data_IF_335007808066
#
_entry.id   IF_335007808066
#
_cell.length_a   1.000
_cell.length_b   1.000
_cell.length_c   1.000
_cell.angle_alpha   90.00
_cell.angle_beta   90.00
_cell.angle_gamma   90.00
#
_symmetry.space_group_name_H-M   'P 1'
#
loop_
_entity.id
_entity.type
_entity.pdbx_description
1 polymer ?
#
# COMPACT_ATOMS: atom_id res chain seq x y z
N UNK A 1 3.66 31.35 -3.06
CA UNK A 1 2.41 29.75 -3.22
C UNK A 1 3.77 28.79 -3.02
N UNK A 2 3.97 28.13 -2.27
CA UNK A 2 4.90 26.83 -2.31
C UNK A 2 4.16 25.95 -2.56
N UNK A 3 4.93 25.50 -3.78
CA UNK A 3 4.82 24.21 -4.61
C UNK A 3 5.02 23.25 -3.58
N UNK A 4 4.29 22.46 -3.04
CA UNK A 4 4.70 21.41 -2.60
C UNK A 4 4.51 20.44 -3.37
N UNK A 5 5.83 19.80 -3.93
CA UNK A 5 6.49 18.85 -4.69
C UNK A 5 6.04 17.44 -4.02
N UNK A 6 5.05 16.96 -4.06
CA UNK A 6 4.79 15.30 -3.83
C UNK A 6 5.35 14.87 -5.23
N UNK A 7 6.66 14.78 -4.57
CA UNK A 7 7.63 13.23 -5.37
C UNK A 7 6.83 11.72 -5.14
N UNK A 8 5.84 11.29 -5.71
CA UNK A 8 4.76 10.30 -4.78
C UNK A 8 4.35 9.40 -6.13
N UNK A 9 4.29 10.39 -7.34
CA UNK A 9 4.04 9.74 -8.98
C UNK A 9 5.09 9.32 -9.57
N UNK A 10 5.77 9.15 -9.77
CA UNK A 10 7.57 9.07 -10.16
C UNK A 10 7.46 7.45 -10.48
N UNK A 11 7.03 6.65 -9.61
CA UNK A 11 6.95 5.18 -9.55
C UNK A 11 5.98 4.17 -10.03
N UNK A 12 5.02 5.16 -10.11
CA UNK A 12 3.86 4.63 -11.04
C UNK A 12 4.09 3.76 -12.68
N UNK A 13 5.10 4.95 -12.97
CA UNK A 13 5.41 5.18 -14.70
C UNK A 13 6.10 4.02 -15.31
N UNK A 14 7.13 3.47 -14.27
CA UNK A 14 8.37 2.23 -14.39
C UNK A 14 8.02 1.61 -13.99
N UNK A 15 6.45 1.32 -13.85
CA UNK A 15 6.25 0.02 -13.08
C UNK A 15 5.94 -1.53 -14.04
N UNK A 16 5.83 -0.74 -15.17
CA UNK A 16 5.40 -2.02 -16.24
C UNK A 16 6.61 -3.09 -16.89
N UNK A 17 8.49 -2.11 -16.67
CA UNK A 17 9.25 -3.06 -17.36
C UNK A 17 9.96 -3.65 -15.43
N UNK A 18 9.33 -3.27 -14.17
CA UNK A 18 9.89 -4.69 -13.24
C UNK A 18 8.84 -6.05 -12.95
N UNK A 19 9.57 -6.59 -13.28
CA UNK A 19 9.11 -7.68 -13.37
C UNK A 19 8.34 -8.11 -11.72
N UNK A 20 6.82 -9.39 -12.36
CA UNK A 20 6.18 -8.98 -11.36
C UNK A 20 6.30 -10.64 -10.90
N UNK A 21 6.68 -10.83 -9.78
CA UNK A 21 6.44 -12.60 -9.52
C UNK A 21 5.34 -13.00 -9.30
N UNK A 22 4.01 -11.79 -8.95
CA UNK A 22 2.55 -12.81 -8.81
C UNK A 22 2.27 -13.00 -10.30
N UNK A 23 2.64 -12.71 -11.45
CA UNK A 23 2.22 -13.01 -12.64
C UNK A 23 2.96 -14.30 -13.38
N UNK A 24 3.77 -14.84 -12.20
CA UNK A 24 4.88 -15.85 -12.98
C UNK A 24 4.53 -17.11 -11.57
N UNK A 25 3.74 -17.64 -10.99
CA UNK A 25 3.60 -18.38 -10.19
C UNK A 25 4.72 -17.91 -8.88
N UNK A 26 4.65 -16.66 -8.64
CA UNK A 26 5.74 -16.48 -7.50
C UNK A 26 7.01 -16.69 -7.72
N UNK A 27 7.34 -16.67 -8.70
CA UNK A 27 8.76 -17.32 -8.90
C UNK A 27 9.86 -15.90 -9.54
N UNK A 28 10.69 -15.95 -9.41
CA UNK A 28 11.64 -14.58 -9.90
C UNK A 28 12.25 -14.12 -11.26
N UNK A 29 12.69 -14.13 -11.82
CA UNK A 29 13.30 -13.86 -13.38
C UNK A 29 14.46 -15.06 -13.21
N UNK A 30 14.80 -15.60 -12.28
CA UNK A 30 15.61 -16.45 -12.48
C UNK A 30 15.45 -17.84 -12.14
N UNK A 31 14.19 -18.07 -11.57
CA UNK A 31 13.08 -18.64 -11.41
C UNK A 31 13.16 -19.54 -9.83
N UNK A 32 13.67 -18.79 -9.01
CA UNK A 32 13.63 -19.14 -7.77
C UNK A 32 12.13 -18.78 -7.09
N UNK A 33 12.10 -19.14 -6.13
CA UNK A 33 10.63 -18.42 -5.44
C UNK A 33 11.06 -17.17 -4.69
N UNK A 34 10.48 -15.82 -5.27
CA UNK A 34 10.44 -14.81 -4.50
C UNK A 34 10.00 -14.31 -3.24
N UNK A 35 10.78 -14.00 -2.62
CA UNK A 35 10.17 -14.26 -0.89
C UNK A 35 9.24 -12.60 -0.54
N UNK A 36 8.97 -11.87 -1.29
CA UNK A 36 8.07 -11.33 -1.33
C UNK A 36 6.80 -11.79 -1.75
N UNK A 37 6.71 -13.07 -2.11
CA UNK A 37 5.48 -13.60 -1.78
C UNK A 37 5.31 -14.73 -1.13
N UNK A 38 6.43 -14.75 -0.40
CA UNK A 38 5.96 -15.38 1.32
C UNK A 38 4.85 -15.21 1.97
N UNK A 39 4.09 -15.61 2.57
CA UNK A 39 2.94 -15.59 3.43
C UNK A 39 2.95 -15.71 5.18
N UNK A 40 4.39 -16.70 5.30
CA UNK A 40 4.52 -16.67 6.50
C UNK A 40 5.41 -15.45 7.51
N UNK A 41 5.81 -14.21 6.62
CA UNK A 41 6.39 -13.22 7.79
C UNK A 41 6.33 -12.13 6.52
N UNK A 42 5.17 -11.97 5.94
CA UNK A 42 4.73 -10.66 5.49
C UNK A 42 3.20 -10.52 5.39
N UNK A 43 2.32 -9.09 4.71
CA UNK A 43 1.27 -9.03 4.06
C UNK A 43 0.76 -10.00 3.68
N UNK A 44 1.10 -10.98 3.26
CA UNK A 44 0.17 -12.66 2.46
C UNK A 44 0.00 -13.36 3.05
N UNK A 45 0.08 -13.73 4.57
CA UNK A 45 -0.89 -14.29 5.32
C UNK A 45 -1.88 -14.34 5.18
N UNK A 46 -2.52 -13.81 6.30
CA UNK A 46 -4.01 -13.63 6.67
C UNK A 46 -4.58 -12.40 6.14
N UNK A 47 -4.78 -12.18 4.74
CA UNK A 47 -4.94 -11.17 3.85
C UNK A 47 -6.17 -10.98 4.24
N UNK A 48 -7.16 -11.30 4.92
CA UNK A 48 -8.29 -10.63 5.63
C UNK A 48 -8.50 -9.48 6.61
N UNK A 49 -7.22 -10.63 7.66
CA UNK A 49 -6.82 -9.86 8.62
C UNK A 49 -6.23 -8.28 8.62
N UNK A 50 -5.28 -8.52 7.41
CA UNK A 50 -4.54 -7.35 6.97
C UNK A 50 -5.49 -6.61 6.11
N UNK A 51 -6.85 -6.66 5.69
CA UNK A 51 -7.38 -5.84 5.43
C UNK A 51 -8.14 -5.07 6.07
N UNK A 52 -8.36 -5.48 7.02
CA UNK A 52 -9.43 -5.03 8.14
C UNK A 52 -8.66 -4.20 9.14
N UNK A 53 -7.48 -4.83 9.09
CA UNK A 53 -6.19 -3.59 10.07
C UNK A 53 -6.18 -2.58 9.43
N UNK A 54 -6.35 -2.70 7.74
CA UNK A 54 -6.01 -1.39 7.18
C UNK A 54 -7.05 -0.83 7.16
N UNK A 55 -8.33 -1.00 6.80
CA UNK A 55 -9.68 -0.39 6.67
C UNK A 55 -9.86 0.13 8.53
N UNK A 56 -9.38 -0.39 9.01
CA UNK A 56 -9.68 -0.01 10.53
C UNK A 56 -8.81 1.61 10.76
N UNK A 57 -7.61 1.33 10.54
CA UNK A 57 -6.66 2.45 10.87
C UNK A 57 -6.80 3.58 9.67
N UNK A 58 -7.35 3.48 8.79
CA UNK A 58 -7.98 4.46 7.78
C UNK A 58 -8.85 4.95 8.25
N UNK A 59 -9.94 4.41 8.74
CA UNK A 59 -10.62 5.30 9.60
C UNK A 59 -10.23 6.07 10.59
N UNK A 60 -9.68 5.66 11.53
CA UNK A 60 -9.57 6.40 12.25
C UNK A 60 -8.75 7.65 12.30
N UNK A 61 -8.20 8.01 10.80
CA UNK A 61 -7.63 9.30 10.35
C UNK A 61 -8.82 9.82 9.44
N UNK A 62 -9.82 9.19 9.51
CA UNK A 62 -10.78 10.35 8.90
C UNK A 62 -11.67 10.59 10.18
N UNK A 63 -12.18 10.28 11.13
CA UNK A 63 -12.93 10.90 12.32
C UNK A 63 -11.66 11.54 13.10
N UNK A 64 -10.76 11.58 13.01
CA UNK A 64 -9.66 12.73 13.99
C UNK A 64 -9.87 13.97 13.04
N UNK A 65 -10.07 13.90 11.59
CA UNK A 65 -10.06 15.52 10.88
C UNK A 65 -11.36 15.80 10.79
N UNK A 66 -12.73 15.05 10.30
CA UNK A 66 -13.67 15.16 10.50
C UNK A 66 -14.40 15.70 11.22
N UNK A 67 -14.40 15.92 13.05
CA UNK A 67 -15.02 17.02 14.00
C UNK A 67 -14.41 18.14 14.37
N UNK A 68 -13.94 18.88 13.14
CA UNK A 68 -13.76 20.39 13.51
C UNK A 68 -15.26 20.75 13.39
N UNK A 69 -15.77 21.13 14.53
CA UNK A 69 -17.20 21.25 14.58
C UNK A 69 -17.24 23.02 14.05
N UNK A 70 -18.40 23.14 13.48
CA UNK A 70 -19.02 24.79 13.14
C UNK A 70 -18.39 25.49 13.76
N UNK A 71 -17.61 26.73 13.26
CA UNK A 71 -16.84 27.99 14.14
C UNK A 71 -17.75 29.16 13.84
N UNK A 72 -18.81 29.04 14.92
CA UNK A 72 -19.64 30.11 14.91
C UNK A 72 -18.86 30.75 16.02
N UNK A 73 -18.16 31.57 15.90
CA UNK A 73 -18.05 32.84 16.87
C UNK A 73 -17.94 34.50 15.93
#
# INVERSE_FOLDING_TARGET
MSQASNKMTEHAENAEAVYKPSEHDGLRKDGQPDKRMNSEYGFGGDKELAHDAGVKGGKMGQEEIGRGGPLDA
#
